data_IF_653058934404
#
_entry.id   IF_653058934404
#
_cell.length_a   1.000
_cell.length_b   1.000
_cell.length_c   1.000
_cell.angle_alpha   90.00
_cell.angle_beta   90.00
_cell.angle_gamma   90.00
#
_symmetry.space_group_name_H-M   'P 1'
#
loop_
_entity.id
_entity.type
_entity.pdbx_description
1 polymer ?
#
# COMPACT_ATOMS: atom_id res chain seq x y z
N UNK A 1 -17.51 -53.45 -56.81
CA UNK A 1 -16.21 -52.50 -56.66
C UNK A 1 -16.80 -51.56 -55.65
N UNK A 2 -16.97 -51.50 -54.42
CA UNK A 2 -16.93 -50.52 -53.19
C UNK A 2 -16.20 -49.64 -53.15
N UNK A 3 -15.93 -48.85 -52.91
CA UNK A 3 -14.97 -47.63 -52.82
C UNK A 3 -15.02 -47.59 -50.93
N UNK A 4 -14.26 -47.96 -50.08
CA UNK A 4 -13.72 -47.82 -49.15
C UNK A 4 -13.91 -46.68 -47.97
N UNK A 5 -14.73 -46.14 -47.53
CA UNK A 5 -15.01 -44.92 -46.87
C UNK A 5 -13.60 -44.37 -45.70
N UNK A 6 -13.12 -43.78 -45.58
CA UNK A 6 -12.15 -43.20 -45.02
C UNK A 6 -12.47 -42.29 -44.03
N UNK A 7 -12.96 -43.28 -42.70
CA UNK A 7 -13.41 -42.20 -41.71
C UNK A 7 -12.45 -41.66 -40.80
N UNK A 8 -12.38 -39.87 -41.34
CA UNK A 8 -10.84 -39.43 -40.21
C UNK A 8 -11.73 -38.86 -39.12
N UNK A 9 -11.25 -39.48 -38.23
CA UNK A 9 -11.90 -39.59 -36.97
C UNK A 9 -10.82 -37.75 -36.22
N UNK A 10 -11.54 -37.13 -36.74
CA UNK A 10 -10.96 -35.52 -35.80
C UNK A 10 -11.02 -35.28 -34.57
N UNK A 11 -9.68 -36.06 -34.09
CA UNK A 11 -9.65 -35.92 -32.51
C UNK A 11 -9.64 -34.42 -31.86
N UNK A 12 -10.35 -33.88 -31.93
CA UNK A 12 -10.52 -32.30 -31.08
C UNK A 12 -10.38 -32.88 -29.91
N UNK A 13 -8.77 -32.88 -29.36
CA UNK A 13 -7.95 -32.43 -28.03
C UNK A 13 -8.16 -31.09 -27.88
N UNK A 14 -9.15 -30.51 -27.33
CA UNK A 14 -9.08 -29.92 -26.59
C UNK A 14 -8.50 -29.55 -25.52
N UNK A 15 -7.22 -29.44 -25.61
CA UNK A 15 -6.19 -29.38 -24.74
C UNK A 15 -6.58 -28.14 -23.41
N UNK A 16 -7.50 -28.29 -22.36
CA UNK A 16 -8.18 -27.82 -21.40
C UNK A 16 -6.77 -26.73 -20.77
N UNK A 17 -7.08 -25.44 -21.46
CA UNK A 17 -5.86 -24.76 -21.45
C UNK A 17 -5.90 -23.41 -20.05
N UNK A 18 -6.72 -23.99 -19.33
CA UNK A 18 -6.99 -23.47 -17.78
C UNK A 18 -5.65 -22.90 -17.64
N UNK A 19 -5.37 -21.60 -16.55
CA UNK A 19 -4.21 -21.68 -16.43
C UNK A 19 -3.93 -22.19 -14.81
N UNK A 20 -3.20 -22.69 -14.33
CA UNK A 20 -2.66 -22.99 -13.21
C UNK A 20 -3.56 -21.98 -12.20
N UNK A 21 -3.90 -22.91 -11.11
CA UNK A 21 -4.43 -21.90 -10.01
C UNK A 21 -3.51 -21.05 -9.14
N UNK A 22 -1.93 -21.66 -8.96
CA UNK A 22 -1.38 -20.45 -8.62
C UNK A 22 -0.89 -19.49 -9.42
N UNK A 23 -1.02 -19.71 -10.94
CA UNK A 23 -0.83 -18.43 -11.36
C UNK A 23 -2.29 -17.21 -11.62
N UNK A 24 -3.35 -18.42 -11.52
CA UNK A 24 -4.13 -17.00 -11.49
C UNK A 24 -4.18 -16.13 -10.22
N UNK A 25 -4.03 -16.97 -9.01
CA UNK A 25 -3.66 -16.51 -7.48
C UNK A 25 -2.96 -15.33 -7.75
N UNK A 26 -1.61 -15.95 -8.62
CA UNK A 26 -0.73 -14.66 -8.44
C UNK A 26 -1.00 -13.25 -9.48
N UNK A 27 -2.07 -13.55 -10.26
CA UNK A 27 -2.56 -12.66 -11.05
C UNK A 27 -3.15 -11.72 -10.24
N UNK A 28 -4.14 -12.02 -9.53
CA UNK A 28 -5.32 -11.76 -8.96
C UNK A 28 -4.40 -10.34 -7.41
N UNK A 29 -3.23 -11.36 -6.93
CA UNK A 29 -2.70 -11.01 -5.85
C UNK A 29 -1.95 -9.31 -6.10
N UNK A 30 -1.43 -9.55 -7.99
CA UNK A 30 -0.95 -8.38 -8.31
C UNK A 30 -1.77 -7.45 -8.79
N UNK A 31 -3.00 -7.93 -9.43
CA UNK A 31 -4.01 -6.79 -9.59
C UNK A 31 -4.56 -6.15 -7.50
N UNK A 32 -4.61 -6.88 -7.13
CA UNK A 32 -5.19 -6.38 -5.72
C UNK A 32 -3.96 -5.18 -5.36
N UNK A 33 -2.76 -5.81 -5.49
CA UNK A 33 -1.38 -4.30 -4.92
C UNK A 33 -2.14 -3.46 -5.82
N UNK A 34 -1.92 -3.76 -7.28
CA UNK A 34 -2.12 -2.32 -8.26
C UNK A 34 -3.67 -1.84 -7.84
N UNK A 35 -4.74 -2.30 -7.64
CA UNK A 35 -5.67 -1.25 -6.91
C UNK A 35 -5.54 -0.51 -5.67
N UNK A 36 -4.99 -1.34 -5.11
CA UNK A 36 -4.37 -0.92 -3.91
C UNK A 36 -3.69 0.86 -3.53
N UNK A 37 -3.03 0.13 -4.51
CA UNK A 37 -1.77 1.76 -5.27
C UNK A 37 -2.18 2.51 -5.91
N UNK A 38 -3.23 2.05 -6.45
CA UNK A 38 -4.41 3.05 -7.52
C UNK A 38 -5.35 4.07 -6.39
N UNK A 39 -5.63 3.35 -5.36
CA UNK A 39 -6.77 4.07 -4.21
C UNK A 39 -5.86 5.39 -3.67
N UNK A 40 -4.77 4.87 -3.24
CA UNK A 40 -3.78 5.24 -2.56
C UNK A 40 -3.60 7.03 -3.40
N UNK A 41 -2.77 6.92 -4.60
CA UNK A 41 -2.15 7.73 -5.43
C UNK A 41 -3.54 8.65 -5.64
N UNK A 42 -4.99 8.12 -5.87
CA UNK A 42 -5.72 8.80 -6.47
C UNK A 42 -6.39 10.10 -5.26
N UNK A 43 -6.05 8.89 -3.98
CA UNK A 43 -6.43 9.75 -2.34
C UNK A 43 -6.29 10.70 -1.82
N UNK A 44 -6.72 11.64 -1.02
CA UNK A 44 -6.43 12.80 -0.52
C UNK A 44 -5.79 12.55 0.75
N UNK A 45 -6.09 11.09 1.07
CA UNK A 45 -5.39 10.91 2.69
C UNK A 45 -5.68 9.06 2.11
N UNK A 46 -4.05 8.76 2.97
CA UNK A 46 -4.01 7.17 3.13
C UNK A 46 -4.74 6.76 4.13
N UNK A 47 -5.21 7.16 5.32
CA UNK A 47 -5.96 7.01 6.37
C UNK A 47 -7.09 6.63 6.26
N UNK A 48 -7.74 7.32 5.08
CA UNK A 48 -9.04 7.52 4.25
C UNK A 48 -9.26 6.57 3.41
N UNK A 49 -8.12 6.18 2.73
CA UNK A 49 -8.14 5.41 1.86
C UNK A 49 -7.83 3.86 2.00
N UNK A 50 -6.93 3.47 3.44
CA UNK A 50 -7.31 2.46 4.20
C UNK A 50 -8.27 2.13 4.84
N UNK A 51 -9.01 2.58 5.18
CA UNK A 51 -10.61 2.85 6.35
C UNK A 51 -10.83 2.00 4.92
N UNK A 52 -11.39 2.88 4.17
CA UNK A 52 -12.12 2.16 2.75
C UNK A 52 -11.64 0.93 2.40
N UNK A 53 -10.56 0.66 2.06
CA UNK A 53 -10.06 -0.76 1.74
C UNK A 53 -10.86 -1.36 2.70
N UNK A 54 -9.88 -1.40 4.01
CA UNK A 54 -9.98 -2.16 4.99
C UNK A 54 -11.94 -2.41 5.19
N UNK A 55 -12.70 -1.59 5.28
CA UNK A 55 -14.38 -2.07 5.23
C UNK A 55 -14.59 -2.78 3.75
N UNK A 56 -14.60 -2.48 2.22
CA UNK A 56 -14.67 -3.06 1.31
C UNK A 56 -13.93 -4.92 1.07
N UNK A 57 -12.89 -4.92 1.48
CA UNK A 57 -12.32 -6.16 1.80
C UNK A 57 -12.79 -7.07 2.95
N UNK A 58 -13.15 -6.68 4.17
CA UNK A 58 -13.84 -7.12 5.38
C UNK A 58 -12.88 -7.80 6.26
N UNK A 59 -11.79 -6.70 6.14
CA UNK A 59 -10.45 -6.66 7.12
C UNK A 59 -10.42 -6.96 8.19
N UNK A 60 -11.41 -6.10 9.33
CA UNK A 60 -11.89 -6.26 10.33
C UNK A 60 -13.12 -5.73 10.29
N UNK A 61 -13.68 -5.49 11.99
CA UNK A 61 -15.25 -5.36 12.39
C UNK A 61 -15.06 -4.73 13.62
N UNK A 62 -14.83 -3.34 13.75
CA UNK A 62 -15.51 -2.28 12.67
C UNK A 62 -14.29 -2.20 12.16
N UNK A 63 -14.18 -1.60 10.75
CA UNK A 63 -13.39 -0.98 9.80
C UNK A 63 -12.86 0.18 10.42
N UNK A 64 -12.22 -0.23 11.08
CA UNK A 64 -11.64 1.34 11.85
C UNK A 64 -9.51 1.68 11.33
N UNK A 65 -9.14 2.52 11.24
CA UNK A 65 -7.51 2.82 11.02
C UNK A 65 -7.29 3.40 12.63
N UNK A 66 -6.20 2.59 13.07
CA UNK A 66 -5.84 2.91 14.34
C UNK A 66 -4.02 3.01 13.81
N UNK A 67 -3.44 4.26 14.81
CA UNK A 67 -2.46 4.13 14.36
C UNK A 67 -1.34 3.37 15.46
N UNK A 68 -0.62 2.19 15.61
CA UNK A 68 0.28 2.13 17.07
C UNK A 68 1.25 2.44 16.47
N UNK A 69 2.04 3.29 17.54
CA UNK A 69 3.31 4.32 17.85
C UNK A 69 4.21 3.28 17.73
N UNK A 70 6.10 3.64 17.57
CA UNK A 70 7.01 2.97 18.04
C UNK A 70 7.44 4.84 18.47
N UNK A 71 7.91 4.55 19.58
CA UNK A 71 8.60 5.50 20.43
C UNK A 71 9.57 5.65 20.99
N UNK A 72 10.39 4.49 20.56
CA UNK A 72 11.97 3.78 21.07
C UNK A 72 12.89 3.98 19.48
N UNK A 73 11.92 4.73 18.68
CA UNK A 73 12.79 5.28 17.28
C UNK A 73 12.34 6.57 17.27
N UNK A 74 13.40 7.53 17.04
CA UNK A 74 13.34 8.89 16.49
C UNK A 74 14.44 9.20 15.31
N UNK A 75 14.00 9.34 14.12
CA UNK A 75 14.89 9.38 12.74
C UNK A 75 14.66 11.31 12.42
N UNK A 76 15.93 11.53 12.33
CA UNK A 76 15.75 13.03 12.05
C UNK A 76 15.29 13.31 10.44
N UNK A 77 14.60 14.74 10.19
CA UNK A 77 14.32 14.49 8.83
C UNK A 77 16.09 14.98 7.95
N UNK A 78 16.23 14.31 6.74
CA UNK A 78 16.82 14.43 5.48
C UNK A 78 16.92 16.13 5.25
N UNK A 79 18.09 16.86 4.76
CA UNK A 79 18.21 18.26 4.05
C UNK A 79 16.82 18.21 2.71
N UNK A 80 16.70 17.50 2.42
CA UNK A 80 15.77 17.18 1.15
C UNK A 80 14.59 17.17 1.69
N UNK A 81 14.06 16.59 3.38
CA UNK A 81 12.87 16.54 4.07
C UNK A 81 12.65 17.82 4.33
N UNK A 82 13.71 18.55 4.86
CA UNK A 82 14.08 19.94 5.19
C UNK A 82 13.49 21.11 4.51
N UNK A 83 14.13 20.59 3.56
CA UNK A 83 13.75 21.38 1.90
C UNK A 83 12.59 21.83 1.36
N UNK A 84 11.96 19.77 1.70
CA UNK A 84 10.14 20.33 0.99
C UNK A 84 8.89 20.64 1.86
N UNK A 85 9.86 20.11 3.29
CA UNK A 85 9.03 20.72 4.41
C UNK A 85 8.83 22.34 4.70
N UNK A 86 10.04 23.02 4.22
CA UNK A 86 9.84 24.44 3.80
C UNK A 86 10.60 24.87 5.48
N UNK A 87 11.26 23.92 6.34
CA UNK A 87 11.72 23.71 7.43
C UNK A 87 12.87 25.00 7.67
N UNK A 88 12.63 26.49 8.85
CA UNK A 88 14.00 27.18 8.83
C UNK A 88 14.91 26.20 9.26
N UNK A 89 16.28 27.39 9.45
CA UNK A 89 17.37 26.89 10.11
C UNK A 89 16.93 26.61 11.42
N UNK A 90 17.23 25.36 12.11
CA UNK A 90 16.61 25.58 13.77
C UNK A 90 15.17 25.30 13.60
N UNK A 91 14.51 25.37 12.84
CA UNK A 91 12.92 24.73 13.18
C UNK A 91 12.54 23.94 14.01
N UNK A 92 12.20 23.39 14.95
CA UNK A 92 11.48 21.95 15.40
C UNK A 92 11.03 21.50 14.58
N UNK A 93 11.26 20.27 14.50
CA UNK A 93 10.02 19.29 13.86
C UNK A 93 9.68 18.29 14.70
N UNK A 94 8.79 17.70 14.38
CA UNK A 94 7.53 16.47 15.19
C UNK A 94 8.47 14.80 13.84
N UNK A 95 8.41 13.75 15.46
CA UNK A 95 8.22 12.16 14.40
C UNK A 95 7.43 11.60 14.62
N UNK A 96 7.39 10.83 13.72
CA UNK A 96 6.48 9.55 14.83
C UNK A 96 6.34 8.28 13.42
N UNK A 97 7.18 7.11 14.24
CA UNK A 97 6.65 5.69 13.44
C UNK A 97 5.73 5.33 13.89
N UNK A 98 5.13 4.83 12.98
CA UNK A 98 3.96 3.97 12.98
C UNK A 98 3.34 3.31 12.22
N UNK A 99 2.82 1.92 13.21
CA UNK A 99 1.81 1.06 12.23
C UNK A 99 0.55 1.80 12.14
N UNK A 100 0.05 1.41 10.75
CA UNK A 100 -1.57 1.72 10.59
C UNK A 100 -1.80 -0.20 10.09
N UNK A 101 -3.13 0.22 11.06
CA UNK A 101 -3.72 -1.09 11.93
C UNK A 101 -5.27 -1.18 11.42
N UNK A 102 -5.92 -2.17 10.37
CA UNK A 102 -7.18 -2.48 10.69
C UNK A 102 -6.95 -3.73 11.46
N UNK A 103 -7.73 -3.81 12.41
CA UNK A 103 -8.29 -4.71 13.28
C UNK A 103 -6.66 -4.98 13.78
N UNK A 104 -6.39 -6.45 13.82
CA UNK A 104 -4.74 -6.82 13.59
C UNK A 104 -4.04 -6.98 13.03
N UNK A 105 -4.56 -6.29 11.80
CA UNK A 105 -3.62 -6.70 10.31
C UNK A 105 -2.70 -5.13 10.37
N UNK A 106 -1.65 -5.46 9.79
CA UNK A 106 -0.75 -4.14 9.37
C UNK A 106 -0.91 -3.90 8.18
N UNK A 107 -1.91 -2.68 8.16
CA UNK A 107 -1.91 -2.34 6.41
C UNK A 107 -0.32 -1.38 5.80
N UNK A 108 0.12 -0.86 6.72
CA UNK A 108 1.08 0.31 6.76
C UNK A 108 1.86 0.36 7.78
N UNK A 109 3.65 0.74 7.17
CA UNK A 109 4.22 1.53 8.53
C UNK A 109 4.52 2.48 7.51
N UNK A 110 4.89 3.61 9.17
CA UNK A 110 5.11 4.78 8.04
C UNK A 110 5.89 5.65 9.02
N UNK A 111 6.85 6.42 8.15
CA UNK A 111 7.69 7.10 8.61
C UNK A 111 7.16 9.04 8.78
N UNK A 112 6.65 9.61 9.92
CA UNK A 112 6.14 10.61 9.59
C UNK A 112 6.90 12.28 10.01
N UNK A 113 7.44 12.99 9.35
CA UNK A 113 8.18 14.36 9.51
C UNK A 113 7.21 15.11 9.75
N UNK A 114 6.88 16.26 10.41
CA UNK A 114 5.97 17.58 10.27
C UNK A 114 6.81 18.57 11.03
N UNK A 115 6.11 19.59 10.84
CA UNK A 115 5.95 20.74 11.72
C UNK A 115 4.86 20.96 12.78
N UNK A 116 5.27 20.85 13.64
CA UNK A 116 4.61 20.88 15.08
C UNK A 116 3.91 22.37 15.21
N UNK A 117 4.65 23.32 14.69
CA UNK A 117 4.00 24.59 14.44
C UNK A 117 3.10 24.96 13.55
N UNK A 118 2.68 24.11 13.03
CA UNK A 118 1.85 24.51 11.61
C UNK A 118 0.40 23.57 12.00
N UNK A 119 0.74 22.73 13.37
CA UNK A 119 -0.65 22.53 13.54
C UNK A 119 -1.10 23.15 14.89
N UNK A 120 -2.09 22.40 15.11
CA UNK A 120 -2.89 23.81 16.87
C UNK A 120 -2.49 22.77 18.11
N UNK A 121 -2.51 23.38 19.40
CA UNK A 121 -2.08 22.28 20.44
C UNK A 121 -2.84 21.40 20.52
N UNK A 122 -4.04 21.16 19.99
CA UNK A 122 -4.89 19.80 20.38
C UNK A 122 -4.45 18.83 19.59
N UNK A 123 -3.91 19.23 17.88
CA UNK A 123 -3.68 17.94 17.27
C UNK A 123 -2.47 17.38 17.34
N UNK A 124 -1.24 18.53 18.13
CA UNK A 124 0.13 17.97 18.56
C UNK A 124 -0.33 17.26 19.86
N UNK A 125 -1.01 17.69 20.89
CA UNK A 125 -1.72 16.59 21.91
C UNK A 125 -2.26 15.27 21.38
N UNK A 126 -3.00 15.25 20.29
CA UNK A 126 -3.57 14.17 19.49
C UNK A 126 -2.54 13.17 18.98
N UNK A 127 -1.37 13.95 18.27
CA UNK A 127 -0.80 13.10 17.75
C UNK A 127 0.59 12.50 18.81
N UNK A 128 1.09 12.72 19.99
CA UNK A 128 1.68 12.40 21.19
C UNK A 128 1.18 11.04 22.16
N UNK A 129 -0.87 11.91 22.36
CA UNK A 129 -1.16 11.11 23.75
C UNK A 129 -2.00 10.24 23.13
N UNK A 130 -2.71 9.77 21.45
CA UNK A 130 -3.46 9.09 21.46
C UNK A 130 -3.06 7.60 20.08
N UNK A 131 -3.90 6.94 20.01
CA UNK A 131 -3.74 6.08 18.58
C UNK A 131 -4.68 6.48 17.15
N UNK A 132 -4.61 8.04 17.42
CA UNK A 132 -5.41 8.76 15.84
C UNK A 132 -4.07 8.54 15.07
N UNK A 133 -4.65 8.13 13.58
CA UNK A 133 -3.94 8.52 12.80
C UNK A 133 -3.46 9.92 12.46
N UNK A 134 -2.22 10.62 11.97
CA UNK A 134 -2.24 11.69 11.08
C UNK A 134 -3.23 12.46 10.33
N UNK A 135 -3.11 11.10 9.45
CA UNK A 135 -4.60 11.99 8.48
C UNK A 135 -5.97 12.17 9.09
N UNK A 136 -6.47 11.49 10.25
CA UNK A 136 -7.39 12.12 10.89
C UNK A 136 -7.56 12.94 11.41
N UNK A 137 -6.48 13.69 12.55
CA UNK A 137 -6.00 14.38 13.37
C UNK A 137 -5.93 15.94 12.57
N UNK A 138 -5.52 15.72 11.32
CA UNK A 138 -5.08 17.11 10.20
C UNK A 138 -6.40 17.52 9.09
N UNK A 139 -7.61 16.10 9.37
CA UNK A 139 -8.51 16.13 8.47
C UNK A 139 -9.60 18.10 8.52
N UNK A 140 -9.40 18.55 9.79
CA UNK A 140 -10.22 19.82 10.23
C UNK A 140 -9.16 20.81 8.66
N UNK A 141 -7.87 20.77 8.56
CA UNK A 141 -7.30 21.38 7.80
C UNK A 141 -7.43 20.95 6.21
N UNK A 142 -8.58 20.21 5.83
CA UNK A 142 -8.65 19.58 4.51
C UNK A 142 -7.25 19.29 3.78
N UNK A 143 -6.38 19.17 4.26
CA UNK A 143 -5.38 18.70 4.22
C UNK A 143 -5.21 17.63 2.74
N UNK A 144 -4.22 17.90 1.63
CA UNK A 144 -4.13 16.58 0.68
C UNK A 144 -2.45 16.07 0.24
N UNK A 145 -2.27 15.20 0.19
CA UNK A 145 -1.36 14.46 0.33
C UNK A 145 -1.12 14.59 -1.14
N UNK A 146 0.43 14.77 -1.37
CA UNK A 146 0.89 14.95 -2.61
C UNK A 146 2.28 14.14 -3.21
N UNK A 147 1.69 12.61 -3.68
CA UNK A 147 2.97 11.31 -3.74
C UNK A 147 3.98 12.23 -4.95
N UNK A 148 5.41 12.17 -4.60
CA UNK A 148 6.43 12.56 -5.22
C UNK A 148 7.41 10.97 -5.70
N UNK A 149 7.01 10.24 -5.04
CA UNK A 149 8.15 9.05 -5.28
C UNK A 149 6.62 7.56 -5.08
N UNK A 150 6.80 6.44 -5.76
CA UNK A 150 6.13 5.73 -5.56
C UNK A 150 7.68 4.22 -6.07
N UNK A 151 7.73 3.56 -5.11
CA UNK A 151 8.92 2.56 -5.27
C UNK A 151 8.61 0.73 -4.92
N UNK A 152 8.23 0.08 -5.97
CA UNK A 152 8.07 -1.10 -5.93
C UNK A 152 8.59 -2.25 -5.10
N UNK A 153 8.54 -2.64 -4.00
CA UNK A 153 9.65 -3.59 -3.34
C UNK A 153 9.53 -5.47 -3.36
N UNK A 154 7.49 -5.52 -3.72
CA UNK A 154 7.64 -6.93 -4.59
C UNK A 154 7.03 -6.99 -5.36
N UNK A 155 6.79 -8.17 -6.14
CA UNK A 155 5.62 -8.40 -7.15
C UNK A 155 5.54 -10.13 -6.38
N UNK A 156 4.15 -10.83 -7.10
CA UNK A 156 3.59 -12.21 -6.90
C UNK A 156 4.25 -12.21 -8.27
N UNK A 157 4.53 -11.55 -9.59
CA UNK A 157 4.89 -11.69 -10.95
C UNK A 157 6.35 -11.84 -10.98
N UNK A 158 7.19 -12.77 -11.93
CA UNK A 158 8.84 -12.54 -12.31
C UNK A 158 8.36 -11.58 -13.47
N UNK A 159 9.66 -10.67 -13.70
CA UNK A 159 9.61 -9.63 -14.46
C UNK A 159 9.52 -9.71 -15.62
N UNK A 160 9.33 -10.92 -16.61
CA UNK A 160 9.03 -11.33 -17.78
C UNK A 160 7.78 -12.16 -18.14
N UNK A 161 7.20 -11.72 -17.09
CA UNK A 161 5.49 -12.71 -16.66
C UNK A 161 4.55 -12.43 -18.34
N UNK A 162 4.61 -11.17 -19.04
CA UNK A 162 3.74 -11.38 -20.12
C UNK A 162 4.74 -11.66 -21.17
N UNK A 163 5.95 -12.22 -21.33
CA UNK A 163 6.77 -12.87 -22.84
C UNK A 163 7.02 -14.37 -22.26
N UNK A 164 6.50 -14.64 -20.70
CA UNK A 164 6.78 -16.61 -21.02
C UNK A 164 5.60 -16.92 -21.79
N UNK A 165 5.46 -17.91 -22.09
CA UNK A 165 4.52 -19.13 -22.87
C UNK A 165 4.64 -19.64 -21.92
N UNK A 166 5.42 -20.35 -20.90
CA UNK A 166 4.72 -21.33 -20.31
C UNK A 166 5.69 -20.96 -18.78
N UNK A 167 4.55 -21.84 -17.83
CA UNK A 167 5.41 -21.31 -16.47
C UNK A 167 5.23 -22.97 -16.03
N UNK A 168 6.78 -22.81 -15.65
CA UNK A 168 6.81 -24.17 -14.89
C UNK A 168 6.50 -24.12 -13.18
N UNK A 169 6.49 -25.45 -12.60
CA UNK A 169 6.06 -26.11 -11.25
C UNK A 169 6.65 -24.89 -10.10
N UNK A 170 7.93 -24.84 -10.56
CA UNK A 170 8.51 -23.93 -9.85
C UNK A 170 8.50 -22.21 -9.67
N UNK A 171 8.09 -21.91 -11.23
CA UNK A 171 7.66 -20.17 -10.78
C UNK A 171 6.64 -20.00 -10.49
N UNK A 172 5.53 -21.37 -10.25
CA UNK A 172 4.31 -20.83 -9.64
C UNK A 172 4.11 -20.99 -7.96
N UNK A 173 5.56 -21.23 -7.64
CA UNK A 173 5.93 -21.23 -5.51
C UNK A 173 4.92 -19.70 -5.68
N UNK A 174 4.45 -19.19 -5.25
CA UNK A 174 4.39 -17.43 -4.39
C UNK A 174 4.86 -17.43 -3.20
N UNK A 175 5.83 -16.89 -3.09
CA UNK A 175 6.82 -16.71 -2.12
C UNK A 175 6.54 -15.03 -1.31
N UNK A 176 6.21 -15.18 -0.21
CA UNK A 176 6.35 -13.85 0.42
C UNK A 176 7.20 -12.95 0.89
N UNK A 177 7.72 -11.76 0.42
CA UNK A 177 9.26 -11.28 1.19
C UNK A 177 8.62 -11.42 2.52
N UNK A 178 9.88 -11.30 2.99
CA UNK A 178 10.38 -11.57 4.60
C UNK A 178 10.10 -10.53 5.26
N UNK A 179 10.09 -8.87 4.58
CA UNK A 179 9.80 -8.27 5.62
C UNK A 179 8.23 -7.48 5.09
N UNK A 180 7.78 -8.56 4.44
CA UNK A 180 6.27 -8.79 4.27
C UNK A 180 5.63 -7.02 3.35
N UNK A 181 7.02 -6.20 3.22
CA UNK A 181 6.31 -5.05 1.98
C UNK A 181 6.35 -4.92 0.63
N UNK A 182 5.42 -4.41 0.03
CA UNK A 182 4.54 -4.42 -1.38
C UNK A 182 5.52 -3.23 -1.93
N UNK A 183 5.50 -2.25 -1.84
CA UNK A 183 5.81 -0.65 -2.51
C UNK A 183 5.28 0.17 -1.23
N UNK A 184 6.32 1.13 -1.76
CA UNK A 184 6.82 2.50 -1.26
C UNK A 184 5.79 3.69 -1.45
N UNK A 185 5.24 4.54 -0.54
CA UNK A 185 5.02 5.63 -1.38
C UNK A 185 5.78 7.36 -0.46
N UNK A 186 5.98 7.70 -1.16
CA UNK A 186 6.93 8.90 0.05
C UNK A 186 5.60 10.32 -0.86
N UNK A 187 5.60 11.15 0.44
CA UNK A 187 4.21 12.19 0.16
C UNK A 187 4.64 13.36 0.61
N UNK A 188 4.34 14.79 0.34
CA UNK A 188 4.13 15.56 1.21
C UNK A 188 2.55 15.90 1.75
N UNK A 189 2.82 16.30 2.52
CA UNK A 189 0.78 16.52 2.60
C UNK A 189 0.74 18.31 2.79
N UNK A 190 -0.39 18.80 2.22
CA UNK A 190 0.23 20.57 2.03
C UNK A 190 -1.63 20.93 2.47
N UNK A 191 -1.70 21.33 2.76
CA UNK A 191 -2.81 22.26 3.27
C UNK A 191 -3.06 23.51 1.44
N UNK A 192 -5.10 23.40 1.67
CA UNK A 192 -5.15 24.01 0.36
C UNK A 192 -4.46 25.30 -0.24
N UNK A 193 -4.03 25.84 0.91
CA UNK A 193 -3.11 26.64 0.23
C UNK A 193 -1.73 26.26 -0.17
N UNK A 194 -0.94 25.60 -0.42
CA UNK A 194 -0.18 24.86 -1.06
C UNK A 194 1.35 24.63 0.08
N UNK A 195 1.06 25.54 1.65
CA UNK A 195 2.07 24.89 2.78
C UNK A 195 1.76 23.82 3.09
N UNK A 196 3.59 23.20 3.17
CA UNK A 196 3.86 22.21 3.57
C UNK A 196 3.45 21.77 4.97
N UNK A 197 2.65 20.87 5.64
CA UNK A 197 2.78 20.29 6.95
C UNK A 197 3.45 19.60 7.44
N UNK A 198 3.66 18.18 6.83
CA UNK A 198 4.46 17.08 6.92
C UNK A 198 4.46 16.56 5.41
N UNK A 199 5.94 15.35 5.80
CA UNK A 199 6.49 14.15 5.12
C UNK A 199 6.20 12.83 5.43
N UNK A 200 5.72 12.52 4.58
CA UNK A 200 5.49 10.67 5.23
C UNK A 200 6.31 10.29 4.16
N UNK A 201 6.58 8.95 4.27
CA UNK A 201 7.24 7.20 4.23
C UNK A 201 6.52 6.57 4.53
N UNK A 202 5.56 5.84 3.62
CA UNK A 202 4.52 5.18 4.10
C UNK A 202 4.68 3.85 2.60
N UNK A 203 5.31 2.53 3.70
CA UNK A 203 5.68 1.58 3.24
C UNK A 203 4.12 0.74 3.25
N UNK A 204 3.29 0.15 2.12
CA UNK A 204 2.15 -1.06 2.11
C UNK A 204 2.78 -2.37 2.50
N UNK A 205 2.07 -3.08 3.70
CA UNK A 205 2.01 -4.60 3.83
C UNK A 205 1.55 -5.63 3.23
N UNK A 206 2.01 -6.80 2.77
CA UNK A 206 1.28 -8.00 2.32
C UNK A 206 -0.35 -8.21 3.27
N UNK A 207 -0.19 -8.02 4.51
CA UNK A 207 -1.41 -8.07 5.07
C UNK A 207 -3.07 -6.88 4.61
N UNK A 208 -2.60 -6.33 3.70
CA UNK A 208 -3.13 -5.30 3.15
C UNK A 208 -3.78 -6.10 1.98
N UNK A 209 -3.40 -7.13 1.04
CA UNK A 209 -3.92 -7.68 0.30
C UNK A 209 -4.14 -9.51 0.59
N UNK A 210 -3.68 -9.93 1.88
CA UNK A 210 -4.17 -10.97 2.19
C UNK A 210 -5.37 -11.05 2.97
N UNK A 211 -6.69 -10.97 1.57
CA UNK A 211 -8.17 -10.89 1.97
C UNK A 211 -8.54 -12.68 2.76
N UNK A 212 -9.82 -12.25 3.42
CA UNK A 212 -9.86 -13.34 4.31
C UNK A 212 -10.58 -14.40 3.37
N UNK A 213 -10.76 -15.96 3.49
CA UNK A 213 -11.19 -16.71 2.65
C UNK A 213 -13.02 -16.08 2.82
N UNK A 214 -13.97 -16.38 1.79
CA UNK A 214 -14.63 -16.01 1.38
C UNK A 214 -15.71 -17.28 1.18
#
# INVERSE_FOLDING_TARGET
VLPAALSVALSLFGADHRPPAEYVNRLKTEALIETLNGALLAGSSATTTLEQWCAAHHLASPAVITARRDTSVVVPPSEETRARLKLAPGEPYGFRRVKLMCGDKVLSEADNWYAPSRLTDAMNEALDNTTTPFGRVIAPFKAFRRTFSVERLWSPLPNDWAERGAWSSHDLQLTFPTDRALFRHRAVVLKPDGSPIAEVSETYMIDAVQLPDR
#
